data_IF_174478919131
#
_entry.id   IF_174478919131
#
_cell.length_a   1.000
_cell.length_b   1.000
_cell.length_c   1.000
_cell.angle_alpha   90.00
_cell.angle_beta   90.00
_cell.angle_gamma   90.00
#
_symmetry.space_group_name_H-M   'P 1'
#
loop_
_entity.id
_entity.type
_entity.pdbx_description
1 polymer ?
#
# COMPACT_ATOMS: atom_id res chain seq x y z
N UNK A 1 -23.61 -0.06 -21.76
CA UNK A 1 -22.01 0.06 -21.38
C UNK A 1 -22.51 -1.23 -20.29
N UNK A 2 -22.59 -1.19 -19.07
CA UNK A 2 -22.21 -2.54 -18.05
C UNK A 2 -23.02 -3.83 -18.39
N UNK A 3 -24.61 -3.48 -18.90
CA UNK A 3 -25.22 -4.66 -19.31
C UNK A 3 -24.90 -4.99 -20.64
N UNK A 4 -24.22 -4.37 -21.30
CA UNK A 4 -23.75 -4.80 -22.94
C UNK A 4 -22.53 -5.71 -22.75
N UNK A 5 -21.58 -5.36 -21.42
CA UNK A 5 -20.43 -5.72 -21.02
C UNK A 5 -20.78 -7.54 -20.26
N UNK A 6 -22.08 -7.43 -19.85
CA UNK A 6 -22.47 -8.57 -18.87
C UNK A 6 -23.07 -9.45 -20.11
N UNK A 7 -23.46 -9.11 -21.24
CA UNK A 7 -24.07 -9.98 -22.36
C UNK A 7 -22.75 -10.56 -23.00
N UNK A 8 -21.63 -10.38 -22.81
CA UNK A 8 -20.59 -11.01 -23.66
C UNK A 8 -20.42 -10.49 -24.68
N UNK A 9 -20.90 -9.64 -25.46
CA UNK A 9 -20.35 -8.81 -26.33
C UNK A 9 -19.31 -7.83 -26.63
N UNK A 10 -18.57 -8.61 -27.20
CA UNK A 10 -17.07 -8.13 -27.71
C UNK A 10 -16.58 -6.95 -28.42
N UNK A 11 -17.99 -6.03 -28.82
CA UNK A 11 -18.12 -4.79 -29.66
C UNK A 11 -17.41 -3.73 -28.81
N UNK A 12 -17.34 -3.98 -27.29
CA UNK A 12 -17.28 -2.85 -26.76
C UNK A 12 -15.64 -3.14 -26.46
N UNK A 13 -15.12 -4.22 -26.15
CA UNK A 13 -13.65 -4.47 -26.21
C UNK A 13 -13.03 -4.46 -27.71
N UNK A 14 -13.49 -4.56 -28.79
CA UNK A 14 -12.93 -4.10 -29.88
C UNK A 14 -13.00 -2.25 -30.03
N UNK A 15 -14.00 -1.88 -29.61
CA UNK A 15 -14.35 -0.30 -29.57
C UNK A 15 -13.04 0.04 -28.83
N UNK A 16 -13.22 -0.33 -27.40
CA UNK A 16 -11.93 -0.25 -26.12
C UNK A 16 -10.71 0.25 -26.73
N UNK A 17 -9.81 -1.03 -27.86
CA UNK A 17 -9.16 -1.49 -28.31
C UNK A 17 -9.01 -0.13 -29.64
N UNK A 18 -9.40 -0.20 -30.23
CA UNK A 18 -9.48 0.90 -31.48
C UNK A 18 -9.63 2.31 -30.94
N UNK A 19 -9.45 2.69 -30.06
CA UNK A 19 -10.01 4.05 -29.07
C UNK A 19 -8.29 4.26 -28.58
N UNK A 20 -7.45 3.51 -28.43
CA UNK A 20 -6.40 3.76 -28.03
C UNK A 20 -5.60 4.22 -26.47
N UNK A 21 -5.15 5.45 -26.82
CA UNK A 21 -4.82 6.47 -25.80
C UNK A 21 -5.72 7.49 -25.04
N UNK A 22 -7.28 7.55 -25.64
CA UNK A 22 -7.86 8.51 -25.48
C UNK A 22 -8.68 8.78 -24.21
N UNK A 23 -8.80 9.65 -23.49
CA UNK A 23 -9.04 9.25 -21.82
C UNK A 23 -10.52 8.91 -21.71
N UNK A 24 -10.97 7.66 -20.73
CA UNK A 24 -11.95 7.20 -19.94
C UNK A 24 -12.30 7.80 -19.03
N UNK A 25 -13.13 8.31 -18.51
CA UNK A 25 -14.03 8.49 -17.13
C UNK A 25 -14.85 7.61 -17.31
N UNK A 26 -14.05 6.95 -16.18
CA UNK A 26 -14.59 5.78 -15.08
C UNK A 26 -15.09 6.75 -13.93
N UNK A 27 -16.28 6.19 -13.86
CA UNK A 27 -17.45 6.93 -13.17
C UNK A 27 -17.52 5.17 -11.69
N UNK A 28 -16.94 5.76 -10.61
CA UNK A 28 -17.15 4.67 -9.70
C UNK A 28 -18.88 4.47 -9.57
N UNK A 29 -19.34 3.43 -9.54
CA UNK A 29 -20.76 2.67 -8.91
C UNK A 29 -20.50 2.66 -7.87
N UNK A 30 -21.29 2.99 -7.09
CA UNK A 30 -21.36 2.14 -5.83
C UNK A 30 -22.43 1.11 -5.72
N UNK A 31 -21.86 0.05 -5.74
CA UNK A 31 -22.07 -1.23 -5.68
C UNK A 31 -23.23 -1.69 -4.75
N UNK A 32 -23.47 -1.05 -3.21
CA UNK A 32 -24.33 -0.98 -2.98
C UNK A 32 -25.60 -0.52 -2.89
N UNK A 33 -25.57 0.50 -3.48
CA UNK A 33 -26.54 1.08 -4.20
C UNK A 33 -27.38 0.47 -5.32
N UNK A 34 -26.22 -0.29 -6.35
CA UNK A 34 -27.13 -1.21 -7.20
C UNK A 34 -27.78 -2.47 -7.21
N UNK A 35 -26.95 -3.07 -5.55
CA UNK A 35 -27.90 -3.88 -5.45
C UNK A 35 -29.31 -3.22 -4.00
N UNK A 36 -29.52 -2.29 -4.34
CA UNK A 36 -30.88 -1.68 -3.26
C UNK A 36 -31.85 -0.98 -4.98
N UNK A 37 -31.57 -1.19 -5.87
CA UNK A 37 -32.36 -1.25 -7.09
C UNK A 37 -33.36 -2.21 -7.05
N UNK A 38 -34.72 -1.52 -7.55
CA UNK A 38 -36.03 -2.51 -6.97
C UNK A 38 -35.64 -3.73 -8.85
N UNK A 39 -35.75 -4.68 -8.34
CA UNK A 39 -35.75 -5.79 -9.54
C UNK A 39 -36.97 -5.60 -10.30
N UNK A 40 -36.91 -5.78 -11.63
CA UNK A 40 -37.98 -5.36 -12.79
C UNK A 40 -38.92 -6.93 -11.98
N UNK A 41 -39.87 -6.14 -12.08
CA UNK A 41 -41.11 -7.72 -12.16
C UNK A 41 -41.05 -8.43 -13.41
N UNK A 42 -40.85 -9.91 -12.15
CA UNK A 42 -41.25 -10.89 -13.05
C UNK A 42 -42.16 -10.72 -14.75
N UNK A 43 -41.48 -11.11 -15.68
CA UNK A 43 -42.67 -11.02 -16.98
C UNK A 43 -44.04 -12.02 -17.03
N UNK A 44 -45.02 -11.42 -16.50
CA UNK A 44 -45.85 -11.71 -16.32
C UNK A 44 -46.58 -13.32 -17.87
N UNK A 45 -46.30 -14.18 -17.53
CA UNK A 45 -46.87 -15.53 -18.12
C UNK A 45 -48.52 -14.81 -18.45
N UNK A 46 -48.84 -14.66 -19.40
CA UNK A 46 -50.42 -14.49 -19.95
C UNK A 46 -50.96 -15.70 -20.08
N UNK A 47 -51.51 -16.60 -19.33
CA UNK A 47 -52.72 -17.50 -19.44
C UNK A 47 -54.22 -16.65 -19.63
N UNK A 48 -54.93 -17.29 -20.76
CA UNK A 48 -55.95 -16.75 -21.16
C UNK A 48 -57.15 -17.53 -20.47
N UNK A 49 -58.01 -16.53 -20.15
CA UNK A 49 -59.27 -17.51 -20.46
C UNK A 49 -59.75 -18.18 -19.12
N UNK A 50 -60.59 -18.25 -18.31
CA UNK A 50 -61.98 -17.93 -18.27
C UNK A 50 -62.62 -17.75 -16.72
N UNK A 51 -63.28 -17.21 -16.60
CA UNK A 51 -64.69 -17.05 -16.15
C UNK A 51 -65.37 -18.07 -14.54
N UNK A 52 -65.44 -17.00 -13.49
CA UNK A 52 -66.83 -16.95 -13.10
C UNK A 52 -67.04 -15.98 -11.39
N UNK A 53 -67.40 -15.07 -11.14
CA UNK A 53 -68.15 -14.52 -10.14
C UNK A 53 -67.80 -15.11 -8.32
N UNK A 54 -67.87 -13.97 -7.04
CA UNK A 54 -69.08 -13.29 -7.02
C UNK A 54 -68.49 -12.97 -5.93
N UNK A 55 -68.69 -11.26 -5.55
CA UNK A 55 -69.21 -11.05 -4.44
C UNK A 55 -68.80 -10.95 -3.18
N UNK A 56 -67.96 -9.65 -2.71
CA UNK A 56 -68.78 -8.72 -1.37
C UNK A 56 -68.05 -8.60 0.02
N UNK A 57 -67.66 -7.02 0.07
CA UNK A 57 -68.25 -6.53 1.56
C UNK A 57 -67.25 -6.58 2.30
N UNK A 58 -66.83 -5.41 3.09
CA UNK A 58 -67.29 -4.31 4.02
C UNK A 58 -66.03 -5.00 5.38
N UNK A 59 -65.35 -3.84 5.97
CA UNK A 59 -65.35 -3.87 7.33
C UNK A 59 -64.29 -3.26 8.47
N UNK A 60 -63.85 -2.60 8.14
CA UNK A 60 -63.14 -1.79 10.02
C UNK A 60 -62.28 -2.37 10.49
N UNK A 61 -61.65 -1.40 10.59
CA UNK A 61 -60.36 -0.91 11.53
C UNK A 61 -60.69 -1.41 13.10
N UNK A 62 -59.68 -0.72 14.26
CA UNK A 62 -58.06 -0.91 14.15
C UNK A 62 -57.73 -1.66 15.86
N UNK A 63 -56.91 -1.43 16.15
CA UNK A 63 -56.49 -1.23 17.65
C UNK A 63 -54.96 -2.21 17.93
N UNK A 64 -54.02 -1.79 18.02
CA UNK A 64 -53.02 -1.44 19.42
C UNK A 64 -52.43 -2.79 20.54
N UNK A 65 -51.33 -3.06 20.65
CA UNK A 65 -50.66 -2.01 21.35
C UNK A 65 -49.51 -3.24 21.45
N UNK A 66 -47.69 -2.48 21.79
CA UNK A 66 -46.80 -2.57 22.40
C UNK A 66 -46.01 -3.90 23.06
N UNK A 67 -45.20 -3.93 23.70
CA UNK A 67 -43.82 -4.21 23.04
C UNK A 67 -42.74 -5.22 24.32
N UNK A 68 -41.70 -5.11 24.30
CA UNK A 68 -40.43 -5.58 24.82
C UNK A 68 -40.77 -6.76 25.41
N UNK A 69 -39.34 -7.54 26.03
CA UNK A 69 -37.94 -6.27 26.42
C UNK A 69 -36.58 -7.69 26.52
N UNK A 70 -35.57 -6.84 26.15
CA UNK A 70 -34.18 -7.09 27.03
C UNK A 70 -33.30 -8.33 27.47
N UNK A 71 -32.08 -8.38 27.14
CA UNK A 71 -31.22 -8.32 27.97
C UNK A 71 -29.65 -7.95 27.44
N UNK A 72 -28.96 -8.28 28.38
CA UNK A 72 -27.33 -7.76 28.42
C UNK A 72 -26.39 -8.94 28.66
N UNK A 73 -24.94 -8.85 27.97
CA UNK A 73 -23.88 -8.80 27.67
C UNK A 73 -23.49 -9.45 29.76
N UNK A 74 -22.51 -10.16 30.19
CA UNK A 74 -20.70 -9.88 29.74
C UNK A 74 -19.65 -10.94 29.82
N UNK A 75 -18.74 -10.42 29.71
CA UNK A 75 -17.08 -11.14 28.63
C UNK A 75 -16.10 -11.20 29.89
N UNK A 76 -15.31 -12.48 30.46
CA UNK A 76 -13.96 -12.04 31.29
C UNK A 76 -13.05 -13.41 30.83
N UNK A 77 -11.87 -13.45 31.38
CA UNK A 77 -10.12 -13.69 30.83
C UNK A 77 -9.36 -14.41 31.63
N UNK A 78 -7.99 -14.85 31.29
CA UNK A 78 -6.92 -15.17 31.60
C UNK A 78 -6.53 -16.55 31.87
N UNK A 79 -5.38 -17.58 32.19
CA UNK A 79 -3.86 -17.10 31.74
C UNK A 79 -3.25 -18.59 31.51
N UNK A 80 -2.11 -18.30 31.21
CA UNK A 80 -0.41 -19.40 31.54
C UNK A 80 -0.62 -20.70 31.17
N UNK A 81 0.87 -21.79 30.93
CA UNK A 81 1.85 -21.05 30.45
C UNK A 81 2.50 -22.86 30.79
N UNK A 82 4.00 -22.64 30.36
CA UNK A 82 5.11 -23.86 30.18
C UNK A 82 5.73 -24.68 29.33
N UNK A 83 6.67 -25.24 29.10
CA UNK A 83 7.50 -26.06 28.49
C UNK A 83 7.55 -27.45 28.22
N UNK A 84 8.06 -28.13 27.02
CA UNK A 84 8.98 -29.36 26.95
C UNK A 84 9.54 -29.85 25.66
N UNK A 85 10.48 -29.76 25.81
CA UNK A 85 11.05 -30.79 24.37
C UNK A 85 11.12 -32.44 24.32
N UNK A 86 10.38 -33.06 23.57
CA UNK A 86 11.05 -34.50 22.92
C UNK A 86 10.88 -34.76 21.57
N UNK A 87 12.19 -35.59 20.74
CA UNK A 87 12.24 -36.15 19.47
C UNK A 87 11.51 -37.07 19.08
N UNK A 88 11.70 -37.79 17.81
CA UNK A 88 11.74 -38.77 17.49
C UNK A 88 10.41 -39.22 16.84
N UNK A 89 10.46 -39.69 15.49
CA UNK A 89 10.00 -40.56 14.61
C UNK A 89 8.48 -41.07 14.88
N UNK A 90 7.97 -41.11 13.74
CA UNK A 90 7.30 -41.93 13.08
C UNK A 90 6.94 -41.51 11.50
N UNK A 91 7.54 -41.87 10.23
CA UNK A 91 7.21 -43.50 9.53
C UNK A 91 5.88 -43.44 8.93
N UNK A 92 5.69 -43.70 7.84
CA UNK A 92 4.56 -44.13 6.87
C UNK A 92 3.18 -43.12 6.63
N UNK A 93 2.67 -42.55 5.25
CA UNK A 93 2.39 -43.91 4.27
C UNK A 93 2.17 -43.01 3.03
N UNK A 94 2.47 -44.07 2.12
CA UNK A 94 1.56 -43.85 0.33
C UNK A 94 2.31 -43.22 -0.59
N UNK A 95 3.34 -44.62 -0.34
CA UNK A 95 3.52 -44.83 -1.94
C UNK A 95 2.26 -44.76 -2.85
N UNK A 96 2.16 -44.45 -4.33
CA UNK A 96 1.49 -45.18 -5.42
C UNK A 96 1.68 -44.15 -6.41
N UNK A 97 1.98 -44.06 -7.53
CA UNK A 97 2.25 -45.40 -8.70
C UNK A 97 3.63 -45.11 -9.33
N UNK A 98 4.55 -46.18 -9.68
CA UNK A 98 5.29 -46.24 -10.32
C UNK A 98 4.58 -46.69 -11.43
N UNK A 99 4.85 -47.08 -12.78
CA UNK A 99 5.64 -46.55 -13.54
C UNK A 99 5.65 -46.86 -15.33
N UNK A 100 5.97 -46.46 -16.76
CA UNK A 100 6.63 -47.25 -17.48
C UNK A 100 7.76 -46.30 -18.58
N UNK A 101 8.38 -46.97 -18.33
CA UNK A 101 10.04 -46.48 -19.50
C UNK A 101 9.87 -47.77 -20.29
N UNK A 102 10.68 -46.96 -21.27
CA UNK A 102 11.46 -48.48 -22.92
C UNK A 102 10.69 -48.59 -23.97
N UNK A 103 10.96 -47.93 -25.01
CA UNK A 103 12.51 -47.76 -25.42
C UNK A 103 12.45 -47.20 -27.15
N UNK A 104 13.76 -47.30 -27.54
CA UNK A 104 14.70 -47.18 -29.25
C UNK A 104 13.83 -46.64 -30.15
N UNK A 105 14.57 -45.56 -30.84
CA UNK A 105 15.64 -45.70 -32.33
C UNK A 105 14.56 -45.58 -33.35
N UNK A 106 15.04 -44.97 -34.79
CA UNK A 106 16.03 -44.96 -34.78
C UNK A 106 16.09 -43.54 -36.19
N UNK A 107 17.05 -42.71 -36.96
CA UNK A 107 17.30 -42.16 -37.84
C UNK A 107 16.78 -41.05 -38.67
N UNK A 108 17.96 -40.32 -38.77
CA UNK A 108 17.75 -40.05 -39.95
C UNK A 108 16.60 -38.47 -40.47
N UNK A 109 17.16 -37.09 -41.65
CA UNK A 109 18.02 -36.20 -41.40
C UNK A 109 17.70 -35.06 -42.25
N UNK A 110 18.15 -34.11 -42.53
CA UNK A 110 17.44 -32.79 -42.48
C UNK A 110 16.81 -32.10 -43.87
N UNK A 111 16.16 -31.33 -43.87
CA UNK A 111 15.87 -30.62 -44.79
C UNK A 111 15.59 -28.73 -44.28
N UNK A 112 16.58 -28.31 -45.30
CA UNK A 112 16.75 -26.61 -45.15
C UNK A 112 15.79 -25.68 -45.94
N UNK A 113 15.18 -24.95 -45.07
CA UNK A 113 14.40 -24.40 -45.66
C UNK A 113 15.06 -22.53 -45.34
N UNK A 114 16.01 -21.88 -45.40
CA UNK A 114 15.92 -20.61 -45.12
C UNK A 114 14.90 -19.84 -45.68
N UNK A 115 13.98 -19.36 -44.60
CA UNK A 115 13.07 -18.27 -44.63
C UNK A 115 13.38 -17.14 -43.58
N UNK A 116 13.98 -15.95 -44.15
CA UNK A 116 14.45 -14.83 -43.31
C UNK A 116 14.25 -14.34 -41.73
N UNK A 117 15.60 -13.66 -41.44
CA UNK A 117 15.30 -13.84 -40.09
C UNK A 117 14.55 -12.55 -39.82
N UNK A 118 13.72 -12.76 -39.63
CA UNK A 118 11.99 -11.79 -39.09
C UNK A 118 13.09 -11.16 -37.74
N UNK A 119 13.19 -9.81 -37.58
CA UNK A 119 13.62 -9.18 -36.48
C UNK A 119 12.19 -9.55 -35.54
N UNK A 120 13.31 -10.78 -34.53
CA UNK A 120 11.94 -10.96 -33.32
C UNK A 120 11.16 -9.09 -32.66
N UNK A 121 10.12 -9.00 -32.29
CA UNK A 121 9.81 -7.96 -31.39
C UNK A 121 10.29 -7.96 -30.32
N UNK A 122 11.65 -7.35 -29.75
CA UNK A 122 12.37 -7.39 -28.73
C UNK A 122 11.40 -7.43 -27.83
N UNK A 123 11.25 -8.84 -26.87
CA UNK A 123 10.12 -9.49 -26.05
C UNK A 123 10.60 -8.10 -25.05
N UNK A 124 9.26 -7.65 -24.68
CA UNK A 124 9.21 -7.19 -23.42
C UNK A 124 9.76 -7.68 -21.96
N UNK A 125 10.48 -7.46 -21.01
CA UNK A 125 11.04 -8.33 -19.97
C UNK A 125 9.59 -8.84 -19.47
N UNK A 126 9.63 -10.42 -18.72
CA UNK A 126 8.63 -10.60 -18.23
C UNK A 126 8.92 -10.41 -17.03
N UNK A 127 7.62 -10.59 -16.17
CA UNK A 127 7.24 -10.01 -15.06
C UNK A 127 8.54 -10.31 -13.65
N UNK A 128 8.62 -11.42 -14.04
CA UNK A 128 9.67 -12.25 -13.07
C UNK A 128 11.34 -11.52 -13.58
N UNK A 129 11.38 -11.84 -14.87
CA UNK A 129 12.55 -11.17 -15.31
C UNK A 129 12.88 -9.46 -14.15
N UNK A 130 12.15 -8.68 -14.37
CA UNK A 130 11.98 -7.16 -14.07
C UNK A 130 12.14 -7.85 -12.23
N UNK A 131 11.44 -8.62 -11.50
CA UNK A 131 11.73 -8.57 -10.54
C UNK A 131 13.19 -9.18 -10.16
N UNK A 132 13.87 -9.55 -10.60
CA UNK A 132 14.46 -10.60 -10.44
C UNK A 132 15.76 -9.82 -10.58
N UNK A 133 15.71 -8.99 -11.78
CA UNK A 133 16.67 -7.55 -11.79
C UNK A 133 16.98 -6.92 -10.58
N UNK A 134 15.70 -6.42 -10.49
CA UNK A 134 15.90 -5.37 -9.07
C UNK A 134 15.99 -5.88 -8.04
N UNK A 135 15.40 -7.39 -7.64
CA UNK A 135 16.05 -7.77 -6.24
C UNK A 135 18.18 -7.55 -5.95
N UNK A 136 18.44 -8.22 -7.34
CA UNK A 136 20.05 -7.90 -7.41
C UNK A 136 20.19 -6.88 -7.19
N UNK A 137 20.26 -5.98 -7.89
CA UNK A 137 20.58 -4.30 -7.75
C UNK A 137 20.66 -4.08 -6.37
N UNK A 138 19.22 -4.36 -5.52
CA UNK A 138 18.92 -4.04 -4.43
C UNK A 138 19.36 -4.50 -3.44
N UNK A 139 20.21 -5.60 -3.25
CA UNK A 139 20.85 -6.82 -2.45
C UNK A 139 22.50 -5.84 -2.71
N UNK A 140 22.72 -5.96 -3.88
CA UNK A 140 23.65 -5.05 -4.23
C UNK A 140 23.91 -3.71 -3.53
N UNK A 141 23.27 -3.02 -3.36
CA UNK A 141 23.30 -1.84 -2.57
C UNK A 141 22.87 -1.79 -0.99
N UNK A 142 22.14 -3.03 -0.58
CA UNK A 142 21.47 -2.84 0.75
C UNK A 142 22.94 -3.81 1.87
N UNK A 143 23.76 -4.49 0.73
CA UNK A 143 25.09 -5.18 1.19
C UNK A 143 25.92 -3.71 1.78
N UNK A 144 25.75 -2.61 0.91
CA UNK A 144 26.74 -1.28 1.45
C UNK A 144 26.37 -0.68 2.49
N UNK A 145 25.09 -0.91 2.89
CA UNK A 145 24.48 -0.57 4.21
C UNK A 145 24.31 1.44 3.87
N UNK A 146 23.55 1.48 2.79
CA UNK A 146 23.45 2.94 2.45
C UNK A 146 22.51 3.68 3.36
N UNK A 147 21.72 3.16 4.45
CA UNK A 147 20.82 4.22 5.32
C UNK A 147 21.98 4.38 6.69
N UNK A 148 23.48 3.86 6.86
CA UNK A 148 24.14 4.48 7.51
C UNK A 148 24.82 5.47 6.54
N UNK A 149 25.05 5.41 5.79
CA UNK A 149 25.74 6.82 5.03
C UNK A 149 24.88 7.95 4.92
N UNK A 150 23.23 7.66 4.96
CA UNK A 150 22.39 8.52 4.09
C UNK A 150 21.89 9.04 5.44
N UNK A 151 22.18 8.84 7.07
CA UNK A 151 22.11 9.07 8.03
C UNK A 151 23.01 9.21 9.02
N UNK A 152 23.61 9.95 8.80
CA UNK A 152 25.25 9.97 9.89
C UNK A 152 24.75 10.17 11.07
N UNK A 153 25.77 9.84 12.11
CA UNK A 153 25.34 10.20 13.48
C UNK A 153 25.47 11.21 13.79
N UNK A 154 26.43 12.00 13.26
CA UNK A 154 27.00 13.41 13.25
C UNK A 154 26.12 14.50 12.62
N UNK A 155 24.57 14.04 12.09
CA UNK A 155 23.71 14.92 11.87
C UNK A 155 23.47 16.45 12.52
N UNK A 156 23.62 17.46 11.70
CA UNK A 156 22.95 18.63 12.38
C UNK A 156 21.63 17.95 12.80
N UNK A 157 21.28 19.05 14.05
CA UNK A 157 20.09 18.90 14.58
C UNK A 157 19.01 19.41 13.74
N UNK A 158 17.63 19.64 14.38
CA UNK A 158 16.55 20.60 13.98
C UNK A 158 16.42 21.72 14.63
N UNK A 159 16.95 21.61 16.36
CA UNK A 159 16.87 22.26 17.56
C UNK A 159 17.39 23.54 17.37
N UNK A 160 17.55 24.77 17.91
CA UNK A 160 18.02 25.84 17.54
C UNK A 160 19.04 25.93 19.06
N UNK A 161 18.88 25.42 20.03
CA UNK A 161 19.56 25.41 21.24
C UNK A 161 19.77 23.77 21.77
N UNK A 162 20.79 22.91 20.96
CA UNK A 162 20.77 21.75 21.09
C UNK A 162 21.18 21.17 22.37
N UNK A 163 21.91 22.08 23.01
CA UNK A 163 22.68 21.72 24.44
C UNK A 163 21.57 22.19 25.17
N UNK A 164 20.45 23.10 24.96
CA UNK A 164 19.26 22.91 25.83
C UNK A 164 18.20 21.90 26.21
N UNK A 165 17.94 21.31 24.54
CA UNK A 165 17.69 19.97 24.67
C UNK A 165 18.19 18.79 24.29
N UNK A 166 19.25 18.33 25.15
CA UNK A 166 19.45 16.99 25.26
C UNK A 166 18.89 15.69 25.25
N UNK A 167 18.12 16.01 25.51
CA UNK A 167 16.68 14.78 25.31
C UNK A 167 15.99 14.47 24.57
N UNK A 168 15.78 15.44 23.23
CA UNK A 168 15.56 15.43 22.17
C UNK A 168 16.47 15.03 21.38
N UNK A 169 17.64 15.69 21.63
CA UNK A 169 18.82 15.36 20.64
C UNK A 169 18.95 13.25 20.55
N UNK A 170 18.92 13.22 22.14
CA UNK A 170 19.17 11.74 21.77
C UNK A 170 17.84 10.93 21.71
N UNK A 171 16.97 11.17 21.65
CA UNK A 171 15.50 10.83 21.47
C UNK A 171 15.90 10.84 19.25
N UNK A 172 16.66 12.06 18.60
CA UNK A 172 16.25 11.99 17.38
C UNK A 172 17.40 10.62 16.80
N UNK A 173 18.55 11.15 17.80
CA UNK A 173 19.80 9.97 17.66
C UNK A 173 19.56 8.63 17.80
N UNK A 174 18.60 8.10 18.23
CA UNK A 174 18.29 6.88 18.77
C UNK A 174 17.15 6.23 17.58
N UNK A 175 16.69 6.98 17.05
CA UNK A 175 15.46 7.11 16.29
C UNK A 175 16.36 7.06 14.78
N UNK A 176 17.14 7.64 14.70
CA UNK A 176 18.18 7.01 12.97
C UNK A 176 18.91 5.70 13.28
N UNK A 177 19.43 5.33 14.23
CA UNK A 177 20.48 4.50 14.79
C UNK A 177 19.68 2.87 14.66
N UNK A 178 18.40 3.04 15.79
CA UNK A 178 17.28 2.00 15.03
C UNK A 178 16.44 1.93 14.27
N UNK A 179 15.92 3.16 13.16
CA UNK A 179 15.53 2.79 11.98
C UNK A 179 15.29 3.51 10.73
N UNK A 180 16.87 3.61 10.80
CA UNK A 180 17.23 4.12 9.75
C UNK A 180 17.45 3.41 8.44
N UNK A 181 17.03 2.13 9.03
CA UNK A 181 17.34 1.49 7.67
C UNK A 181 15.54 1.21 7.22
N UNK A 182 14.82 1.34 8.04
CA UNK A 182 13.54 1.43 7.39
C UNK A 182 12.92 2.68 6.97
N UNK A 183 13.58 3.22 7.27
CA UNK A 183 13.00 4.62 6.82
C UNK A 183 13.62 4.81 4.99
N UNK A 184 15.17 4.28 4.99
CA UNK A 184 15.43 4.48 3.39
C UNK A 184 14.72 3.49 2.91
N UNK A 185 14.54 2.25 3.25
CA UNK A 185 13.64 1.06 2.57
C UNK A 185 12.69 1.49 1.83
N UNK A 186 11.58 2.56 2.32
CA UNK A 186 10.51 3.21 1.89
C UNK A 186 10.73 3.99 0.26
N UNK A 187 12.14 4.29 0.09
CA UNK A 187 12.70 4.99 -0.76
C UNK A 187 12.90 4.28 -2.54
N UNK A 188 12.66 2.69 -1.46
CA UNK A 188 13.15 1.60 -2.20
C UNK A 188 12.85 0.43 -2.22
N UNK A 189 11.56 0.23 -2.54
CA UNK A 189 10.92 -0.51 -1.94
C UNK A 189 10.60 -1.85 -2.94
N UNK A 190 10.99 -2.89 -2.36
CA UNK A 190 11.49 -4.14 -3.17
C UNK A 190 10.06 -4.86 -3.49
N UNK A 191 10.22 -5.36 -5.09
CA UNK A 191 9.29 -5.65 -5.64
C UNK A 191 8.86 -7.41 -5.15
N UNK A 192 9.01 -7.72 -4.28
CA UNK A 192 8.73 -8.91 -3.35
C UNK A 192 7.12 -9.14 -3.75
N UNK A 193 7.46 -10.65 -4.81
CA UNK A 193 6.17 -11.53 -4.61
C UNK A 193 5.15 -11.52 -2.97
N UNK A 194 4.12 -11.28 -2.72
CA UNK A 194 3.71 -12.01 -1.58
C UNK A 194 3.31 -13.39 -1.58
N UNK A 195 3.46 -13.91 -2.61
CA UNK A 195 3.38 -15.20 -2.43
C UNK A 195 4.63 -16.23 -2.19
N UNK A 196 5.87 -15.74 -2.84
CA UNK A 196 7.33 -15.98 -2.83
C UNK A 196 7.56 -15.84 -1.72
N UNK A 197 7.74 -14.49 -1.38
CA UNK A 197 8.24 -14.00 -0.43
C UNK A 197 7.48 -12.92 0.90
N UNK A 198 6.31 -13.81 1.13
CA UNK A 198 5.91 -13.10 2.38
C UNK A 198 6.33 -12.66 3.99
N UNK A 199 7.59 -13.50 4.22
CA UNK A 199 8.29 -13.27 5.64
C UNK A 199 8.99 -11.78 5.15
N UNK A 200 9.70 -11.95 4.52
CA UNK A 200 10.55 -10.29 4.26
C UNK A 200 9.62 -9.06 3.92
N UNK A 201 8.43 -9.52 2.94
CA UNK A 201 7.30 -8.30 2.69
C UNK A 201 6.68 -7.86 4.15
N UNK A 202 6.25 -8.90 4.96
CA UNK A 202 5.61 -9.07 6.76
C UNK A 202 6.70 -8.33 6.93
N UNK A 203 7.83 -8.58 7.27
CA UNK A 203 9.44 -7.98 8.13
C UNK A 203 9.37 -6.60 7.79
N UNK A 204 9.42 -6.01 6.53
CA UNK A 204 9.85 -4.73 5.74
C UNK A 204 8.78 -3.91 6.48
N UNK A 205 7.08 -4.22 6.37
CA UNK A 205 5.82 -4.03 6.54
C UNK A 205 6.16 -3.31 8.34
N UNK A 206 6.72 -4.36 9.37
CA UNK A 206 6.72 -4.51 10.43
C UNK A 206 7.47 -3.43 10.92
N UNK A 207 8.91 -3.01 10.29
CA UNK A 207 9.86 -2.00 10.45
C UNK A 207 9.29 -1.03 10.54
N UNK A 208 8.59 -0.70 8.87
CA UNK A 208 8.17 0.44 8.68
C UNK A 208 7.29 0.97 9.89
N UNK A 209 6.58 0.27 10.26
CA UNK A 209 5.21 0.51 11.25
C UNK A 209 6.04 1.00 12.92
N UNK A 210 6.72 -0.06 12.77
CA UNK A 210 7.68 0.00 13.94
C UNK A 210 8.36 1.92 14.01
N UNK A 211 8.57 2.14 13.09
CA UNK A 211 9.35 3.42 12.46
C UNK A 211 8.82 4.24 12.55
N UNK A 212 7.59 4.41 12.01
CA UNK A 212 6.00 5.36 11.84
C UNK A 212 5.95 5.77 13.57
N UNK A 213 5.59 4.69 14.12
CA UNK A 213 5.02 4.72 15.44
C UNK A 213 5.97 5.01 16.61
N UNK A 214 7.16 4.66 16.36
CA UNK A 214 8.49 5.55 17.50
C UNK A 214 8.47 6.34 17.40
N UNK A 215 8.39 7.12 16.14
CA UNK A 215 8.94 9.07 15.74
C UNK A 215 7.95 9.45 16.70
N UNK A 216 6.16 8.56 16.38
CA UNK A 216 5.12 9.51 16.60
C UNK A 216 5.28 9.83 17.99
N UNK A 217 5.88 9.00 18.93
CA UNK A 217 5.77 8.39 20.41
C UNK A 217 6.92 9.10 20.91
N UNK A 218 8.23 8.91 20.53
CA UNK A 218 9.54 8.87 21.23
C UNK A 218 10.01 10.62 20.58
N UNK A 219 9.20 11.31 19.19
CA UNK A 219 10.22 12.05 18.77
C UNK A 219 8.61 13.43 18.76
N UNK A 220 8.08 13.19 18.01
CA UNK A 220 7.12 14.13 17.69
C UNK A 220 6.25 14.85 19.71
N UNK A 221 5.52 13.75 20.07
CA UNK A 221 5.41 14.09 20.89
C UNK A 221 6.09 15.08 21.98
N UNK A 222 7.44 14.55 22.29
CA UNK A 222 8.00 14.64 23.32
C UNK A 222 9.19 16.60 22.83
N UNK A 223 8.74 16.42 21.44
CA UNK A 223 9.19 18.02 20.58
C UNK A 223 8.22 18.83 21.06
N UNK A 224 6.95 18.25 20.85
CA UNK A 224 5.70 19.42 21.15
C UNK A 224 5.48 19.72 22.37
N UNK A 225 5.73 18.82 23.48
CA UNK A 225 5.78 19.40 24.54
C UNK A 225 6.85 20.36 25.13
N UNK A 226 7.90 20.03 24.57
CA UNK A 226 8.82 20.90 25.05
C UNK A 226 8.87 22.15 24.17
N UNK A 227 9.14 22.31 22.83
CA UNK A 227 9.31 23.65 22.02
C UNK A 227 8.01 23.85 21.86
N UNK A 228 6.68 22.85 21.48
CA UNK A 228 5.32 23.39 21.08
C UNK A 228 5.40 23.70 19.92
N UNK A 229 3.80 24.02 19.40
CA UNK A 229 3.63 23.94 17.72
C UNK A 229 4.53 24.99 17.08
N UNK A 230 4.93 25.80 17.48
CA UNK A 230 5.86 26.76 17.08
C UNK A 230 7.47 26.15 15.99
N UNK A 231 8.10 25.57 16.84
CA UNK A 231 8.63 24.68 16.34
C UNK A 231 8.40 23.79 15.02
N UNK A 232 7.33 23.36 14.97
CA UNK A 232 6.78 22.33 13.60
C UNK A 232 6.39 23.50 12.69
N UNK A 233 5.49 25.03 12.94
CA UNK A 233 5.73 25.96 12.42
C UNK A 233 6.74 26.67 11.73
N UNK A 234 7.86 26.34 12.16
CA UNK A 234 9.00 26.90 11.45
C UNK A 234 9.88 26.05 10.76
N UNK A 235 10.07 24.46 11.13
CA UNK A 235 10.15 23.59 9.81
C UNK A 235 9.32 23.11 8.94
N UNK A 236 8.29 23.70 8.94
CA UNK A 236 7.40 24.36 7.49
C UNK A 236 7.56 25.17 6.35
N UNK A 237 8.05 26.50 7.57
CA UNK A 237 8.69 27.33 6.58
C UNK A 237 9.49 27.14 6.01
N UNK A 238 10.42 26.15 6.45
CA UNK A 238 12.06 25.85 5.34
C UNK A 238 12.10 26.01 4.05
N UNK A 239 12.35 26.50 3.43
CA UNK A 239 12.99 26.33 2.07
C UNK A 239 13.06 24.86 1.44
N UNK A 240 14.16 24.21 2.59
CA UNK A 240 14.47 22.83 2.25
C UNK A 240 13.97 22.24 3.31
N UNK A 241 13.61 20.85 3.21
CA UNK A 241 13.44 20.06 4.16
C UNK A 241 14.98 19.87 5.29
N UNK A 242 14.53 19.35 6.37
CA UNK A 242 15.44 19.37 7.38
C UNK A 242 16.12 17.96 7.19
N UNK A 243 17.32 17.46 7.17
CA UNK A 243 18.47 16.40 6.74
C UNK A 243 18.04 15.78 7.84
N UNK A 244 17.94 15.73 9.11
CA UNK A 244 18.01 15.19 10.62
C UNK A 244 16.26 15.25 10.91
N UNK A 245 15.34 15.57 9.85
CA UNK A 245 14.14 15.50 10.61
C UNK A 245 13.17 14.16 9.22
N UNK A 246 12.30 13.07 9.90
CA UNK A 246 11.99 12.19 9.51
C UNK A 246 10.71 12.61 8.61
N UNK A 247 10.69 13.25 7.43
CA UNK A 247 9.25 13.05 6.43
C UNK A 247 8.69 12.42 6.32
N UNK A 248 7.53 11.69 6.29
CA UNK A 248 6.81 10.26 5.93
C UNK A 248 6.58 10.86 4.30
N UNK A 249 7.29 10.67 3.63
CA UNK A 249 6.98 10.34 2.26
C UNK A 249 6.20 9.25 0.98
N UNK A 250 5.88 9.40 0.61
CA UNK A 250 5.74 8.42 -0.69
C UNK A 250 6.40 6.93 -0.53
N UNK A 251 5.72 6.27 -0.54
CA UNK A 251 6.94 4.90 -1.11
C UNK A 251 7.06 4.46 -2.36
N UNK A 252 8.17 4.30 -2.72
CA UNK A 252 8.39 4.21 -4.65
C UNK A 252 8.96 2.76 -4.57
N UNK A 253 7.35 2.16 -4.89
CA UNK A 253 7.33 0.79 -5.59
C UNK A 253 8.55 0.53 -6.52
N UNK A 254 9.72 0.05 -6.74
CA UNK A 254 10.04 -0.34 -7.90
C UNK A 254 9.71 -0.65 -8.82
N UNK A 255 9.22 -1.91 -8.59
CA UNK A 255 8.18 -2.63 -9.61
C UNK A 255 7.44 -1.64 -10.41
N UNK A 256 7.09 -1.32 -10.04
CA UNK A 256 5.65 0.29 -10.50
C UNK A 256 6.54 0.63 -11.17
N UNK A 257 7.79 0.88 -10.79
CA UNK A 257 8.48 2.72 -11.29
C UNK A 257 9.26 1.52 -12.62
N UNK A 258 9.65 0.45 -12.09
CA UNK A 258 9.91 -0.11 -13.36
C UNK A 258 8.94 -0.51 -14.43
N UNK A 259 7.36 -0.82 -14.38
CA UNK A 259 6.74 -1.03 -15.22
C UNK A 259 6.11 0.45 -16.27
N UNK A 260 6.23 1.33 -15.32
CA UNK A 260 5.83 2.47 -15.61
C UNK A 260 7.12 3.28 -16.70
N UNK A 261 8.65 3.37 -16.16
CA UNK A 261 9.60 4.12 -17.07
C UNK A 261 10.46 3.10 -17.50
N UNK A 262 10.06 1.95 -17.21
CA UNK A 262 11.83 0.88 -18.19
C UNK A 262 12.49 0.13 -16.73
N UNK A 263 12.84 -1.03 -16.85
CA UNK A 263 13.72 -1.27 -15.96
C UNK A 263 14.90 -0.54 -15.86
N UNK A 264 15.30 -0.35 -17.03
CA UNK A 264 16.79 0.29 -16.94
C UNK A 264 16.69 2.01 -16.06
N UNK A 265 15.60 2.23 -16.20
CA UNK A 265 15.44 3.92 -15.81
C UNK A 265 15.63 3.16 -13.95
N UNK A 266 14.65 2.48 -13.68
CA UNK A 266 14.89 2.05 -12.18
C UNK A 266 15.59 1.48 -11.80
N UNK A 267 16.98 0.89 -12.56
CA UNK A 267 18.25 0.48 -12.26
C UNK A 267 18.69 1.48 -11.91
N UNK A 268 18.97 2.51 -12.71
CA UNK A 268 19.75 3.73 -13.01
C UNK A 268 19.30 4.42 -11.77
N UNK A 269 17.89 4.66 -11.09
CA UNK A 269 17.74 5.30 -9.45
C UNK A 269 18.26 4.35 -8.61
N UNK A 270 17.82 3.17 -8.35
CA UNK A 270 18.70 2.55 -7.26
C UNK A 270 20.10 2.68 -7.65
N UNK A 271 20.47 2.91 -8.15
CA UNK A 271 22.18 3.21 -7.95
C UNK A 271 22.83 4.41 -7.99
N UNK A 272 21.71 5.41 -8.69
CA UNK A 272 22.11 7.11 -8.28
C UNK A 272 21.53 7.40 -6.76
N UNK A 273 20.65 6.82 -6.70
CA UNK A 273 19.79 7.75 -5.55
C UNK A 273 19.61 7.14 -3.78
N UNK A 274 20.25 6.12 -3.78
CA UNK A 274 20.12 4.73 -2.65
C UNK A 274 21.15 5.87 -1.79
N UNK A 275 22.33 6.78 -2.42
CA UNK A 275 23.05 7.28 -1.36
C UNK A 275 22.54 8.81 -0.78
N UNK A 276 21.52 9.03 -1.58
CA UNK A 276 21.53 10.22 -1.28
C UNK A 276 20.03 10.66 0.08
N UNK A 277 20.07 11.38 0.78
CA UNK A 277 18.80 11.85 1.55
C UNK A 277 17.35 11.95 1.07
N UNK A 278 17.19 12.70 -0.12
CA UNK A 278 16.12 13.10 -0.21
C UNK A 278 16.52 12.53 -2.05
N UNK A 279 15.96 11.30 -1.89
CA UNK A 279 16.26 10.83 -3.75
C UNK A 279 15.01 11.23 -4.72
N UNK A 280 15.43 11.90 -5.92
CA UNK A 280 14.75 12.10 -6.78
C UNK A 280 13.73 11.25 -7.81
N UNK A 281 12.52 10.87 -7.59
CA UNK A 281 12.22 9.60 -8.13
C UNK A 281 11.69 10.05 -9.66
N UNK A 282 12.27 9.08 -10.90
CA UNK A 282 11.75 9.43 -11.83
C UNK A 282 10.21 9.72 -12.36
N UNK A 283 9.71 10.96 -13.26
CA UNK A 283 8.67 11.50 -13.05
C UNK A 283 8.25 12.09 -12.42
N UNK A 284 7.45 13.42 -12.95
CA UNK A 284 7.06 14.53 -12.04
C UNK A 284 5.77 14.02 -11.50
N UNK A 285 5.94 14.11 -10.20
CA UNK A 285 4.25 14.33 -9.58
C UNK A 285 3.74 13.25 -9.07
N UNK A 286 4.41 12.30 -8.24
CA UNK A 286 3.43 11.15 -7.99
C UNK A 286 2.39 11.53 -6.80
N UNK A 287 1.17 11.49 -6.97
CA UNK A 287 -0.05 11.75 -5.75
C UNK A 287 -0.43 10.06 -5.72
N UNK A 288 0.02 9.27 -5.03
CA UNK A 288 -0.17 8.41 -4.82
C UNK A 288 -0.48 8.65 -3.14
N UNK A 289 -1.79 8.40 -2.41
CA UNK A 289 -2.56 8.08 -1.11
C UNK A 289 -1.34 8.61 -0.31
N UNK A 290 -0.97 9.36 0.62
CA UNK A 290 -0.24 9.42 1.39
C UNK A 290 -1.68 10.17 2.59
N UNK A 291 -1.08 9.07 3.72
CA UNK A 291 -2.09 9.96 4.94
C UNK A 291 -1.45 10.91 5.14
N UNK A 292 -1.08 11.63 4.57
CA UNK A 292 -0.76 13.21 5.26
C UNK A 292 -1.99 13.62 5.80
N UNK A 293 -1.85 14.57 6.97
CA UNK A 293 -3.13 15.04 7.71
C UNK A 293 -3.47 16.76 6.66
N UNK A 294 -2.77 16.88 5.65
CA UNK A 294 -3.11 18.03 5.12
C UNK A 294 -2.56 19.31 5.53
N UNK A 295 -2.09 19.45 6.93
CA UNK A 295 -1.75 20.00 7.25
C UNK A 295 -0.72 20.76 7.98
N UNK A 296 0.37 19.86 8.35
CA UNK A 296 2.09 20.06 8.64
C UNK A 296 2.89 19.24 7.63
N UNK A 297 4.04 19.12 7.33
CA UNK A 297 4.50 18.20 6.72
C UNK A 297 5.80 17.80 7.89
N UNK A 298 6.08 18.85 8.48
CA UNK A 298 6.66 18.25 9.66
C UNK A 298 6.22 17.34 10.60
N UNK A 299 4.91 17.85 10.90
CA UNK A 299 4.22 16.67 11.64
C UNK A 299 3.40 16.17 10.84
N UNK A 300 3.53 14.98 10.12
CA UNK A 300 2.54 14.24 8.92
C UNK A 300 1.64 13.38 9.39
N UNK A 301 1.75 13.18 10.53
CA UNK A 301 0.89 12.02 10.84
C UNK A 301 -0.72 12.89 11.24
N UNK A 302 -1.51 11.70 11.19
CA UNK A 302 -2.96 11.89 11.15
C UNK A 302 -3.96 10.91 12.32
N UNK A 303 -2.57 10.53 13.10
CA UNK A 303 -3.01 9.67 13.98
C UNK A 303 -4.17 10.34 15.14
N UNK A 304 -5.49 9.90 15.91
CA UNK A 304 -6.25 10.32 16.81
C UNK A 304 -5.59 11.03 17.67
N UNK A 305 -4.03 9.85 18.10
CA UNK A 305 -3.37 10.75 19.11
C UNK A 305 -3.00 12.00 19.03
N UNK A 306 -2.37 12.46 17.90
CA UNK A 306 -1.54 13.24 17.70
C UNK A 306 -2.14 14.79 16.62
N UNK A 307 -3.40 14.53 16.83
CA UNK A 307 -4.62 15.21 16.81
C UNK A 307 -4.75 16.88 17.62
N UNK A 308 -4.43 16.70 19.02
CA UNK A 308 -4.16 18.09 19.83
C UNK A 308 -2.67 19.20 19.04
N UNK A 309 -2.08 17.87 18.91
CA UNK A 309 -1.04 18.52 18.17
C UNK A 309 -0.95 19.55 17.20
N UNK A 310 -2.16 18.80 16.21
CA UNK A 310 -2.04 18.94 14.77
C UNK A 310 -2.67 20.55 14.99
N UNK A 311 -4.15 20.50 15.66
CA UNK A 311 -4.78 21.57 15.59
C UNK A 311 -4.11 23.10 16.85
N UNK A 312 -3.52 22.69 17.44
CA UNK A 312 -2.14 23.71 18.19
C UNK A 312 -1.17 24.13 17.16
N UNK A 313 -0.97 23.55 15.99
CA UNK A 313 -0.29 23.74 14.68
C UNK A 313 -0.88 24.78 13.86
N UNK A 314 -2.13 24.32 13.10
CA UNK A 314 -3.05 25.06 12.49
C UNK A 314 -2.96 26.33 13.37
N UNK A 315 -3.58 25.96 14.77
CA UNK A 315 -3.92 27.42 15.54
C UNK A 315 -2.59 28.75 15.37
N UNK A 316 -1.80 28.14 15.26
CA UNK A 316 -0.44 28.50 15.52
C UNK A 316 0.02 29.54 14.33
N UNK A 317 -0.20 28.54 13.13
CA UNK A 317 -0.05 28.94 11.21
C UNK A 317 -1.22 30.28 11.23
N UNK A 318 -2.27 30.18 12.03
CA UNK A 318 -3.24 31.28 11.73
C UNK A 318 -2.82 32.51 12.42
N UNK A 319 -2.70 32.18 13.65
CA UNK A 319 -2.08 33.44 14.66
C UNK A 319 -0.48 34.32 13.58
N UNK A 320 0.05 33.38 13.01
CA UNK A 320 1.01 33.87 12.10
C UNK A 320 1.18 34.59 11.04
N UNK A 321 0.12 34.11 9.90
CA UNK A 321 -0.69 35.32 8.93
C UNK A 321 -1.56 36.29 9.02
N UNK A 322 -2.23 36.21 10.46
CA UNK A 322 -2.99 37.13 11.02
C UNK A 322 -1.96 38.57 11.13
N UNK A 323 -0.78 38.27 11.54
CA UNK A 323 0.25 39.51 11.87
C UNK A 323 0.98 39.85 10.70
N UNK A 324 0.63 39.39 9.06
CA UNK A 324 1.55 40.02 8.48
C UNK A 324 0.82 40.22 7.36
N UNK A 325 -0.76 40.62 7.70
CA UNK A 325 -1.29 41.83 6.93
C UNK A 325 -1.73 42.75 7.43
#
# INVERSE_FOLDING_TARGET
MFREFCRGEDALLREFVRRGDEPISVVPVDIQALCQAPLPPPPLMVEATATVETEDTSGTAPVEESPSPQRKRPRERQNAGADTEVAADAAEDRQRKRSRSDAAQDKDAPSFAAVEPALEPSASPSAEEIRTAIMSALECVERKEPWKKVFPADMPTPFDSPKEHPKLVMALREFWDTCGQAVWERKFWSPLSRERSHDLHTQRRCRQSRAQNGFEKNVILPVFDELGAAFFVQMDQRAEPHCNWFYLDQVVDLFTLAQRYGLRTCLSYIESEAFKRFPAVPGATRHFFLRHNGKSASMWSASPSLQPVLDAIVAAKAKGSSKRR
#
